data_IF_600666679275
#
_entry.id   IF_600666679275
#
_cell.length_a   1.000
_cell.length_b   1.000
_cell.length_c   1.000
_cell.angle_alpha   90.00
_cell.angle_beta   90.00
_cell.angle_gamma   90.00
#
_symmetry.space_group_name_H-M   'P 1'
#
loop_
_entity.id
_entity.type
_entity.pdbx_description
1 polymer ?
#
# COMPACT_ATOMS: atom_id res chain seq x y z
N UNK A 1 -29.19 78.18 -16.89
CA UNK A 1 -29.92 77.19 -17.68
C UNK A 1 -28.54 76.29 -18.75
N UNK A 2 -27.91 75.24 -18.15
CA UNK A 2 -27.25 74.09 -18.62
C UNK A 2 -27.65 72.64 -18.04
N UNK A 3 -27.92 71.92 -18.11
CA UNK A 3 -27.90 70.74 -17.71
C UNK A 3 -26.86 70.14 -17.89
N UNK A 4 -25.94 69.59 -16.64
CA UNK A 4 -24.94 68.55 -16.67
C UNK A 4 -25.98 67.33 -16.83
N UNK A 5 -25.75 66.40 -18.32
CA UNK A 5 -26.15 65.19 -17.82
C UNK A 5 -24.23 63.99 -17.32
N UNK A 6 -24.89 63.45 -16.09
CA UNK A 6 -23.88 62.69 -15.50
C UNK A 6 -24.35 61.23 -16.12
N UNK A 7 -23.07 60.92 -16.93
CA UNK A 7 -22.99 59.59 -17.24
C UNK A 7 -22.53 58.44 -16.00
N UNK A 8 -23.49 57.53 -15.30
CA UNK A 8 -22.89 56.38 -14.43
C UNK A 8 -22.36 55.55 -15.24
N UNK A 9 -21.15 55.13 -15.60
CA UNK A 9 -20.22 53.92 -15.58
C UNK A 9 -20.76 52.84 -14.81
N UNK A 10 -21.24 52.23 -15.80
CA UNK A 10 -21.68 50.74 -14.47
C UNK A 10 -20.20 49.43 -14.94
N UNK A 11 -19.65 49.58 -13.86
CA UNK A 11 -18.83 48.40 -14.15
C UNK A 11 -19.75 47.39 -13.79
N UNK A 12 -19.62 46.42 -14.61
CA UNK A 12 -19.73 45.10 -14.46
C UNK A 12 -19.13 43.80 -14.01
N UNK A 13 -18.97 43.69 -12.64
CA UNK A 13 -18.19 42.85 -12.10
C UNK A 13 -18.35 41.22 -12.58
N UNK A 14 -18.12 40.92 -13.55
CA UNK A 14 -18.15 39.32 -13.79
C UNK A 14 -17.43 38.70 -13.06
N UNK A 15 -18.23 38.14 -12.05
CA UNK A 15 -16.84 36.91 -11.06
C UNK A 15 -17.58 35.90 -11.58
N UNK A 16 -15.67 35.62 -12.26
CA UNK A 16 -16.04 34.23 -13.11
C UNK A 16 -15.21 33.49 -11.90
N UNK A 17 -15.96 32.42 -11.44
CA UNK A 17 -15.83 31.21 -10.60
C UNK A 17 -15.28 30.26 -11.16
N UNK A 18 -14.20 30.24 -10.93
CA UNK A 18 -13.23 28.55 -10.77
C UNK A 18 -13.53 28.03 -10.47
N UNK A 19 -14.61 26.67 -11.11
CA UNK A 19 -15.01 25.57 -10.77
C UNK A 19 -13.96 24.62 -10.69
N UNK A 20 -13.05 24.66 -9.47
CA UNK A 20 -11.76 24.07 -9.14
C UNK A 20 -12.56 22.30 -9.44
N UNK A 21 -12.81 21.90 -10.13
CA UNK A 21 -12.93 20.01 -9.89
C UNK A 21 -12.01 19.67 -9.49
N UNK A 22 -12.12 18.98 -8.09
CA UNK A 22 -11.47 18.09 -7.59
C UNK A 22 -11.71 16.76 -8.01
N UNK A 23 -10.91 16.38 -8.92
CA UNK A 23 -10.62 14.85 -9.86
C UNK A 23 -10.55 14.06 -8.08
N UNK A 24 -11.54 13.34 -7.75
CA UNK A 24 -11.15 12.40 -6.70
C UNK A 24 -10.77 11.53 -8.28
N UNK A 25 -9.53 11.06 -7.90
CA UNK A 25 -8.68 10.02 -8.53
C UNK A 25 -9.09 8.71 -7.93
N UNK A 26 -9.88 7.99 -8.18
CA UNK A 26 -10.81 6.96 -8.03
C UNK A 26 -9.60 5.82 -8.51
N UNK A 27 -8.82 5.08 -7.89
CA UNK A 27 -7.94 4.15 -8.57
C UNK A 27 -8.27 3.12 -9.28
N UNK A 28 -8.24 3.24 -10.70
CA UNK A 28 -8.98 2.97 -11.68
C UNK A 28 -8.39 1.43 -12.22
N UNK A 29 -6.88 1.46 -11.76
CA UNK A 29 -5.94 0.28 -12.14
C UNK A 29 -5.04 -0.15 -11.35
N UNK A 30 -4.78 -1.58 -11.35
CA UNK A 30 -3.65 -2.00 -10.48
C UNK A 30 -2.15 -1.06 -10.66
N UNK A 31 -1.54 -0.90 -9.42
CA UNK A 31 0.12 -0.47 -9.24
C UNK A 31 0.96 -1.77 -9.66
N UNK A 32 1.37 -1.87 -11.43
CA UNK A 32 2.25 -2.78 -11.35
C UNK A 32 3.66 -2.75 -11.14
N UNK A 33 4.21 -1.30 -11.68
CA UNK A 33 5.34 -0.60 -11.62
C UNK A 33 6.75 -0.05 -10.42
N UNK A 34 6.73 -1.11 -9.43
CA UNK A 34 7.26 -0.52 -7.95
C UNK A 34 8.44 -0.72 -8.34
N UNK A 35 9.27 -0.19 -7.34
CA UNK A 35 10.65 -1.29 -7.52
C UNK A 35 10.04 -2.79 -6.59
N UNK A 36 11.37 -2.96 -6.70
CA UNK A 36 11.44 -4.36 -6.46
C UNK A 36 12.88 -5.17 -5.42
N UNK A 37 12.62 -5.49 -4.56
CA UNK A 37 13.76 -6.30 -4.08
C UNK A 37 13.72 -7.57 -4.28
N UNK A 38 14.98 -8.41 -3.38
CA UNK A 38 15.04 -10.17 -3.70
C UNK A 38 15.00 -10.26 -1.74
N UNK A 39 13.96 -10.82 -1.32
CA UNK A 39 13.97 -11.34 -0.07
C UNK A 39 14.31 -12.84 -0.15
N UNK A 40 14.72 -13.18 0.79
CA UNK A 40 14.72 -14.83 1.31
C UNK A 40 14.50 -15.17 2.37
N UNK A 41 13.95 -16.34 2.15
CA UNK A 41 13.49 -17.09 4.15
C UNK A 41 14.18 -18.71 3.93
N UNK A 42 15.33 -18.95 4.44
CA UNK A 42 15.74 -20.27 3.89
C UNK A 42 16.68 -20.00 2.39
N UNK A 43 15.95 -21.50 1.71
CA UNK A 43 16.05 -21.45 0.44
C UNK A 43 15.07 -20.66 -0.43
N UNK A 44 14.18 -20.55 -0.01
CA UNK A 44 13.11 -19.56 -0.71
C UNK A 44 13.17 -18.12 -1.27
N UNK A 45 13.12 -17.79 -2.68
CA UNK A 45 13.38 -16.84 -2.65
C UNK A 45 12.23 -15.84 -3.20
N UNK A 46 11.76 -14.92 -2.88
CA UNK A 46 11.27 -13.35 -3.44
C UNK A 46 11.55 -12.81 -3.62
N UNK A 47 10.60 -12.08 -5.22
CA UNK A 47 11.10 -10.69 -5.28
C UNK A 47 9.21 -10.16 -5.46
N UNK A 48 9.81 -9.04 -4.22
CA UNK A 48 8.69 -8.63 -3.99
C UNK A 48 9.29 -6.95 -4.13
N UNK A 49 7.52 -6.41 -4.62
CA UNK A 49 7.59 -4.92 -4.82
C UNK A 49 7.77 -4.52 -3.82
N UNK A 50 8.35 -3.06 -3.43
CA UNK A 50 8.17 -2.32 -2.46
C UNK A 50 7.32 -1.26 -2.22
N UNK A 51 6.00 -1.34 -1.40
CA UNK A 51 5.41 -0.55 -1.45
C UNK A 51 5.62 0.59 -0.02
N UNK A 52 6.68 1.58 -0.34
CA UNK A 52 7.21 2.75 0.63
C UNK A 52 6.39 3.38 0.78
N UNK A 53 5.97 4.77 -0.30
CA UNK A 53 5.13 5.49 0.48
C UNK A 53 3.81 5.35 0.71
N UNK A 54 3.02 6.42 1.59
CA UNK A 54 1.66 6.23 1.97
C UNK A 54 0.80 5.37 0.84
N UNK A 55 0.81 6.17 -0.23
CA UNK A 55 -0.36 6.37 -1.92
C UNK A 55 -0.14 4.84 -2.09
N UNK A 56 1.51 4.35 -2.30
CA UNK A 56 1.88 3.12 -2.59
C UNK A 56 1.12 1.78 -1.61
N UNK A 57 1.21 2.13 -0.03
CA UNK A 57 0.29 1.27 0.88
C UNK A 57 -0.29 1.29 0.96
N UNK A 58 -1.55 2.33 0.66
CA UNK A 58 -2.81 2.16 0.10
C UNK A 58 -3.66 1.68 -0.81
N UNK A 59 -2.86 2.04 -1.56
CA UNK A 59 -3.00 0.85 -3.00
C UNK A 59 -2.87 -0.33 -2.95
N UNK A 60 -1.39 -1.17 -2.31
CA UNK A 60 -1.10 -2.84 -2.06
C UNK A 60 -1.60 -3.19 -3.57
N UNK A 61 -1.95 -4.39 -3.14
CA UNK A 61 -2.27 -5.10 -4.27
C UNK A 61 -3.87 -5.23 -4.69
N UNK A 62 -4.13 -4.31 -4.92
CA UNK A 62 -5.71 -3.70 -5.44
C UNK A 62 -5.67 -4.03 -6.85
N UNK A 63 -7.07 -4.40 -7.09
CA UNK A 63 -7.48 -4.55 -8.31
C UNK A 63 -6.45 -5.78 -9.24
N UNK A 64 -5.41 -6.62 -8.74
CA UNK A 64 -4.83 -7.48 -9.57
C UNK A 64 -5.57 -8.58 -9.47
N UNK A 65 -5.21 -9.17 -10.97
CA UNK A 65 -6.16 -10.93 -10.81
C UNK A 65 -5.53 -11.77 -10.74
N UNK A 66 -4.14 -11.56 -10.48
CA UNK A 66 -3.05 -12.51 -10.49
C UNK A 66 -1.48 -11.72 -9.96
N UNK A 67 -0.96 -12.98 -9.64
CA UNK A 67 0.22 -12.59 -8.81
C UNK A 67 1.27 -14.17 -9.15
N UNK A 68 2.48 -13.98 -9.34
CA UNK A 68 3.32 -14.99 -9.73
C UNK A 68 3.54 -15.92 -8.15
N UNK A 69 3.92 -17.12 -8.06
CA UNK A 69 4.10 -17.65 -7.01
C UNK A 69 5.32 -17.32 -6.24
N UNK A 70 6.35 -16.64 -6.87
CA UNK A 70 7.55 -16.11 -6.52
C UNK A 70 7.56 -14.88 -5.94
N UNK A 71 6.30 -13.74 -6.55
CA UNK A 71 6.31 -12.39 -6.28
C UNK A 71 5.65 -12.21 -5.10
N UNK A 72 5.98 -10.85 -4.32
CA UNK A 72 5.02 -10.41 -3.53
C UNK A 72 5.07 -8.68 -3.32
N UNK A 73 4.36 -8.44 -2.11
CA UNK A 73 4.61 -6.73 -2.41
C UNK A 73 5.13 -6.99 -0.78
N UNK A 74 6.22 -6.21 -0.23
CA UNK A 74 6.29 -5.60 1.08
C UNK A 74 6.35 -3.98 1.01
N UNK A 75 5.31 -3.97 2.34
CA UNK A 75 5.50 -2.78 3.08
C UNK A 75 5.80 -2.23 3.86
N UNK A 76 6.55 -0.94 3.50
CA UNK A 76 7.60 -0.62 4.64
C UNK A 76 7.72 0.43 5.32
N UNK A 77 7.04 0.81 6.35
CA UNK A 77 6.43 1.95 7.17
C UNK A 77 7.80 2.23 7.78
N UNK A 78 7.51 3.70 8.06
CA UNK A 78 8.32 5.04 8.48
C UNK A 78 9.26 4.21 10.02
N UNK A 79 8.04 3.58 11.10
CA UNK A 79 8.40 3.00 12.24
C UNK A 79 7.15 1.94 12.73
N UNK A 80 7.74 1.27 13.70
CA UNK A 80 7.19 0.49 13.89
C UNK A 80 5.89 0.64 14.97
N UNK A 81 4.72 0.16 14.08
CA UNK A 81 3.57 0.48 14.75
C UNK A 81 2.76 -1.13 14.84
N UNK A 82 1.55 -1.20 15.13
CA UNK A 82 0.03 -1.57 15.15
C UNK A 82 -0.03 -2.01 13.85
N UNK A 83 0.35 -3.17 12.09
CA UNK A 83 -0.25 -2.64 11.57
C UNK A 83 -1.57 -3.44 11.24
N UNK A 84 -2.58 -2.92 10.38
CA UNK A 84 -3.29 -3.73 9.81
C UNK A 84 -3.87 -3.43 8.58
N UNK A 85 -4.38 -4.82 8.06
CA UNK A 85 -5.01 -5.06 7.03
C UNK A 85 -6.01 -5.07 6.29
N UNK A 86 -6.77 -4.43 5.31
CA UNK A 86 -7.71 -5.20 4.89
C UNK A 86 -7.96 -5.79 3.29
N UNK A 87 -8.69 -6.13 3.24
CA UNK A 87 -8.68 -6.93 1.58
C UNK A 87 -9.80 -5.89 0.73
N UNK A 88 -10.28 -4.94 1.53
CA UNK A 88 -10.84 -3.93 -0.24
C UNK A 88 -10.40 -3.76 -1.03
N UNK A 89 -11.12 -4.47 -2.35
CA UNK A 89 -10.78 -3.82 -3.71
C UNK A 89 -9.50 -4.88 -4.24
N UNK A 90 -9.20 -5.85 -3.40
CA UNK A 90 -8.04 -6.40 -3.65
C UNK A 90 -8.72 -8.18 -3.95
N UNK A 91 -8.56 -8.41 -5.20
CA UNK A 91 -9.29 -9.69 -5.96
C UNK A 91 -8.87 -10.98 -5.64
N UNK A 92 -7.45 -11.22 -5.37
CA UNK A 92 -6.92 -12.49 -4.75
C UNK A 92 -6.69 -12.86 -3.66
N UNK A 93 -6.86 -13.86 -3.31
CA UNK A 93 -6.99 -14.42 -1.70
C UNK A 93 -4.90 -14.02 -1.44
N UNK A 94 -4.56 -13.44 -0.57
CA UNK A 94 -3.46 -13.30 0.15
C UNK A 94 -3.36 -13.89 1.52
N UNK A 95 -1.69 -14.30 1.89
CA UNK A 95 -0.81 -14.79 3.10
C UNK A 95 -0.33 -13.39 3.40
N UNK A 96 -0.58 -12.88 4.45
CA UNK A 96 0.49 -11.29 5.12
C UNK A 96 0.83 -12.29 6.37
N UNK A 97 2.28 -11.91 6.13
CA UNK A 97 3.64 -12.08 7.05
C UNK A 97 4.08 -10.34 7.96
N UNK A 98 3.67 -10.28 8.88
CA UNK A 98 3.76 -9.25 9.47
C UNK A 98 5.42 -9.39 10.25
N UNK A 99 6.07 -8.54 9.93
CA UNK A 99 8.07 -8.30 10.15
C UNK A 99 8.36 -7.39 11.15
N UNK A 100 9.25 -7.82 11.93
CA UNK A 100 10.27 -7.13 12.86
C UNK A 100 11.47 -6.18 12.13
N UNK A 101 12.21 -5.44 12.57
CA UNK A 101 13.01 -4.85 12.09
C UNK A 101 14.47 -5.71 11.70
N UNK A 102 14.23 -7.27 12.51
CA UNK A 102 15.71 -7.69 11.86
C UNK A 102 15.02 -8.55 11.61
N UNK A 103 13.51 -8.46 10.43
CA UNK A 103 13.25 -9.76 9.63
C UNK A 103 12.64 -10.89 10.28
N UNK A 104 12.59 -10.95 11.35
CA UNK A 104 11.61 -12.08 12.11
C UNK A 104 10.39 -11.86 12.03
N UNK A 105 9.61 -12.96 11.41
CA UNK A 105 7.94 -12.98 11.46
C UNK A 105 7.55 -13.16 13.06
N UNK A 106 6.43 -12.22 12.77
CA UNK A 106 5.40 -12.24 14.64
C UNK A 106 4.37 -13.14 14.29
N UNK A 107 3.95 -13.24 13.41
CA UNK A 107 2.54 -13.73 13.11
C UNK A 107 2.51 -13.35 11.15
N UNK A 108 1.13 -14.75 10.90
CA UNK A 108 0.87 -14.39 9.34
C UNK A 108 -0.41 -14.63 9.69
N UNK A 109 -1.50 -14.06 9.06
CA UNK A 109 -2.73 -13.96 8.53
C UNK A 109 -3.17 -14.23 7.02
N UNK A 110 -4.01 -15.27 7.12
CA UNK A 110 -4.84 -15.76 5.54
C UNK A 110 -5.96 -14.88 5.88
N UNK A 111 -5.84 -14.31 3.93
CA UNK A 111 -7.23 -13.33 3.90
C UNK A 111 -7.80 -13.45 2.67
N UNK A 112 -9.31 -13.36 2.62
CA UNK A 112 -10.07 -13.68 1.49
C UNK A 112 -10.08 -12.31 1.01
N UNK A 113 -10.55 -12.72 -0.17
CA UNK A 113 -10.38 -11.50 -1.32
C UNK A 113 -11.96 -11.00 -0.93
N UNK A 114 -11.87 -9.50 -1.09
CA UNK A 114 -12.95 -8.31 -0.91
C UNK A 114 -13.32 -8.80 0.94
N UNK A 115 -12.70 -9.18 1.07
CA UNK A 115 -12.87 -9.04 2.70
C UNK A 115 -12.54 -7.79 3.70
N UNK A 116 -13.12 -7.28 4.51
CA UNK A 116 -13.16 -5.80 5.01
C UNK A 116 -13.10 -6.03 6.48
N UNK A 117 -12.45 -7.35 7.73
CA UNK A 117 -12.16 -7.60 8.32
C UNK A 117 -10.71 -7.58 8.46
N UNK A 118 -10.41 -6.85 9.84
CA UNK A 118 -8.71 -6.54 9.91
C UNK A 118 -7.90 -7.45 10.34
N UNK A 119 -7.49 -7.69 9.81
CA UNK A 119 -5.71 -8.52 10.26
C UNK A 119 -4.57 -7.74 10.23
N UNK A 120 -4.61 -7.92 11.49
CA UNK A 120 -3.34 -6.98 12.47
C UNK A 120 -2.03 -7.79 12.70
N UNK A 121 -1.01 -7.11 13.11
CA UNK A 121 0.04 -7.94 13.94
C UNK A 121 0.24 -7.72 14.95
N UNK A 122 0.62 -8.92 16.01
CA UNK A 122 0.27 -9.11 17.17
C UNK A 122 1.31 -8.69 17.81
N UNK A 123 2.66 -7.59 17.42
CA UNK A 123 3.71 -6.70 18.11
C UNK A 123 3.76 -5.47 16.87
N UNK A 124 4.14 -4.57 17.36
CA UNK A 124 4.36 -3.24 16.46
C UNK A 124 5.43 -3.66 15.38
N UNK A 125 5.22 -3.74 14.20
CA UNK A 125 6.28 -4.07 13.04
C UNK A 125 5.94 -3.15 12.06
N UNK A 126 7.52 -2.75 11.58
CA UNK A 126 7.79 -2.01 10.19
C UNK A 126 7.43 -2.33 8.65
N UNK A 127 7.65 -3.77 8.90
CA UNK A 127 7.18 -4.79 7.46
C UNK A 127 5.76 -5.42 7.10
N UNK A 128 5.31 -5.40 6.39
CA UNK A 128 4.63 -6.53 5.87
C UNK A 128 4.75 -7.11 4.68
N UNK A 129 5.07 -8.07 4.57
CA UNK A 129 5.16 -9.21 3.31
C UNK A 129 3.78 -9.60 3.01
N UNK A 130 3.49 -9.30 1.90
CA UNK A 130 2.08 -10.06 1.16
C UNK A 130 2.46 -10.88 0.08
N UNK A 131 1.73 -12.20 -0.26
CA UNK A 131 2.17 -13.10 -1.10
C UNK A 131 0.79 -14.22 -1.75
N UNK A 132 1.17 -14.97 -2.16
CA UNK A 132 -0.07 -15.57 -2.41
C UNK A 132 -0.92 -16.37 -1.32
N UNK A 133 -1.81 -16.97 -1.02
CA UNK A 133 -2.55 -17.52 -0.09
C UNK A 133 -2.05 -18.88 0.39
N UNK A 134 -1.59 -18.86 1.45
CA UNK A 134 -0.80 -20.63 1.57
C UNK A 134 0.32 -20.30 1.38
N UNK A 135 1.34 -19.52 1.00
CA UNK A 135 2.65 -19.33 0.03
C UNK A 135 3.53 -20.08 1.49
N UNK A 136 3.59 -18.97 2.56
CA UNK A 136 4.17 -19.91 3.73
C UNK A 136 4.31 -20.90 4.23
N UNK A 137 3.07 -21.51 4.36
CA UNK A 137 2.77 -22.65 5.10
C UNK A 137 3.01 -23.42 4.41
N UNK A 138 2.79 -23.71 2.90
CA UNK A 138 3.64 -24.65 2.03
C UNK A 138 4.83 -24.17 1.99
N UNK A 139 5.79 -23.65 2.37
CA UNK A 139 7.23 -23.42 2.34
C UNK A 139 7.70 -23.51 3.34
N UNK A 140 6.86 -24.29 4.60
CA UNK A 140 7.11 -24.49 6.08
C UNK A 140 7.57 -23.02 7.11
N UNK A 141 7.12 -22.05 6.32
CA UNK A 141 7.17 -21.00 7.28
C UNK A 141 6.13 -20.27 8.07
N UNK A 142 6.69 -19.38 8.78
CA UNK A 142 5.76 -20.07 10.40
C UNK A 142 6.37 -18.31 11.31
N UNK A 143 5.70 -18.40 11.72
CA UNK A 143 5.81 -17.00 12.92
C UNK A 143 7.20 -17.87 13.44
N UNK A 144 8.21 -16.48 13.94
CA UNK A 144 9.66 -16.91 14.03
C UNK A 144 10.42 -17.41 13.12
N UNK A 145 10.10 -17.63 11.86
CA UNK A 145 10.83 -17.52 10.31
C UNK A 145 11.61 -16.23 10.23
N UNK A 146 12.90 -16.42 10.10
CA UNK A 146 13.63 -15.22 9.53
C UNK A 146 13.66 -14.94 7.88
N UNK A 147 13.15 -13.86 7.65
CA UNK A 147 13.98 -12.93 6.26
C UNK A 147 14.79 -12.78 6.09
N UNK A 148 15.53 -12.85 5.21
CA UNK A 148 16.84 -11.87 4.82
C UNK A 148 16.44 -11.17 3.51
N UNK A 149 17.86 -10.09 3.70
CA UNK A 149 17.50 -8.74 2.37
C UNK A 149 17.89 -7.36 2.84
N UNK A 150 17.95 -6.61 1.47
CA UNK A 150 18.52 -5.76 2.12
C UNK A 150 18.01 -4.42 2.74
N UNK A 151 16.59 -4.91 3.11
CA UNK A 151 15.72 -3.96 3.76
C UNK A 151 15.70 -4.00 5.63
N UNK A 152 16.85 -5.80 5.60
CA UNK A 152 16.39 -6.25 7.31
C UNK A 152 18.01 -5.94 7.88
N UNK A 153 19.35 -5.45 7.62
CA UNK A 153 19.77 -5.37 7.23
C UNK A 153 20.26 -3.87 8.57
N UNK A 154 21.07 -3.87 9.59
CA UNK A 154 21.21 -3.13 10.46
C UNK A 154 21.62 -2.06 9.53
N UNK A 155 20.84 -0.55 9.93
CA UNK A 155 21.82 0.40 9.23
C UNK A 155 22.99 0.73 10.29
N UNK A 156 24.24 0.77 9.94
CA UNK A 156 25.10 0.96 10.48
C UNK A 156 25.87 2.70 10.82
#
# INVERSE_FOLDING_TARGET
>A
MKQKFMRYFQYSLSSLLLLVALTSHGQDAPQLNLERVKLTSGMHRIDAQIAGTPEQRQTGLMLRKEMPQHEGMIFVFDQPAKQCFLMKNTLIPLSAAFISDDGVIVNIEEMKPLALDAHCSAQPVRYVLEMNKGWFSKKGIKAGSKLQGPLFQAQK
#
